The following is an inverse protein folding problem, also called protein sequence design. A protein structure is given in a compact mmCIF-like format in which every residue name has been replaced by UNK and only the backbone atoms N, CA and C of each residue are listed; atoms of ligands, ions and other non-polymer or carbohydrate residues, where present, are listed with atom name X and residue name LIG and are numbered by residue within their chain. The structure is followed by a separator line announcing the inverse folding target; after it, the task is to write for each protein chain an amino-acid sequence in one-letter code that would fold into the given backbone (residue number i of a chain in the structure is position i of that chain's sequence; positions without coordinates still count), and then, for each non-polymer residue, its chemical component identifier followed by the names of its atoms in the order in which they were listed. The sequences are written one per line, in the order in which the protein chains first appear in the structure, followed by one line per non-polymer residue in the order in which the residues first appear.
data_IF_571886469550
#
_entry.id   IF_571886469550
#
_cell.length_a   1.000
_cell.length_b   1.000
_cell.length_c   1.000
_cell.angle_alpha   90.00
_cell.angle_beta   90.00
_cell.angle_gamma   90.00
#
_symmetry.space_group_name_H-M   'P 1'
#
loop_
_entity.id
_entity.type
_entity.pdbx_description
1 polymer ?
#
# COMPACT_ATOMS: atom_id res chain seq x y z
N UNK A 1 44.66 -3.71 10.91
CA UNK A 1 42.67 -3.26 10.20
C UNK A 1 42.54 -1.57 10.19
N UNK A 2 41.38 -1.88 9.50
CA UNK A 2 41.45 0.16 8.94
C UNK A 2 40.57 0.46 9.78
N UNK A 3 40.86 1.80 10.74
CA UNK A 3 39.65 2.03 11.82
C UNK A 3 38.56 2.14 11.24
N UNK A 4 37.45 1.91 12.24
CA UNK A 4 36.12 1.45 11.79
C UNK A 4 35.19 2.69 12.49
N UNK A 5 35.49 3.65 13.48
CA UNK A 5 35.32 4.66 14.15
C UNK A 5 34.33 4.25 15.40
N UNK A 6 33.71 5.51 15.61
CA UNK A 6 32.53 5.13 17.10
C UNK A 6 31.33 4.98 16.04
N UNK A 7 30.46 4.17 16.66
CA UNK A 7 28.97 4.07 16.07
C UNK A 7 28.03 3.99 17.36
N UNK A 8 27.31 4.71 17.62
CA UNK A 8 26.37 5.09 18.97
C UNK A 8 26.55 4.55 20.16
N UNK A 9 28.02 5.57 19.97
CA UNK A 9 29.32 5.60 21.57
C UNK A 9 29.68 4.22 21.87
N UNK A 10 29.74 3.26 20.81
CA UNK A 10 30.44 2.24 20.88
C UNK A 10 31.63 2.29 20.02
N UNK A 11 32.84 2.35 20.64
CA UNK A 11 33.85 1.97 19.69
C UNK A 11 34.52 0.58 19.31
N UNK A 12 34.61 0.41 17.92
CA UNK A 12 34.15 -0.78 16.96
C UNK A 12 35.86 -1.23 16.51
N UNK A 13 36.52 0.30 16.92
CA UNK A 13 38.13 -0.42 17.08
C UNK A 13 39.00 -1.06 18.32
N UNK A 14 37.84 -1.18 19.26
CA UNK A 14 38.13 -1.58 20.92
C UNK A 14 37.45 -3.00 21.24
N UNK A 15 36.96 -3.42 19.79
CA UNK A 15 35.86 -4.50 20.70
C UNK A 15 37.00 -5.99 19.42
N UNK A 16 36.64 -6.76 21.04
CA UNK A 16 37.21 -8.27 20.38
C UNK A 16 36.08 -9.34 20.18
N UNK A 17 35.98 -9.81 19.27
CA UNK A 17 34.99 -11.33 18.52
C UNK A 17 36.02 -12.48 18.80
N UNK A 18 35.52 -13.38 19.55
CA UNK A 18 35.75 -14.56 20.25
C UNK A 18 34.63 -15.86 19.65
N UNK A 19 35.26 -17.15 19.76
CA UNK A 19 33.73 -18.05 19.84
C UNK A 19 33.41 -18.11 21.49
N UNK A 20 32.44 -18.28 21.10
CA UNK A 20 32.05 -18.49 22.51
C UNK A 20 32.39 -19.81 23.33
N UNK A 21 32.62 -20.76 22.74
CA UNK A 21 33.00 -22.27 23.62
C UNK A 21 34.64 -21.89 23.81
N UNK A 22 35.36 -21.24 23.02
CA UNK A 22 36.62 -20.79 23.11
C UNK A 22 37.00 -19.94 24.73
N UNK A 23 36.00 -18.89 24.84
CA UNK A 23 35.87 -18.10 25.77
C UNK A 23 35.22 -18.66 27.24
N UNK A 24 34.53 -19.90 27.06
CA UNK A 24 34.21 -20.39 28.36
C UNK A 24 34.98 -21.38 28.77
N UNK A 25 35.87 -22.11 27.96
CA UNK A 25 37.07 -22.57 28.33
C UNK A 25 37.72 -21.63 29.22
N UNK A 26 38.44 -20.85 28.32
CA UNK A 26 39.56 -19.68 29.26
C UNK A 26 38.55 -18.84 30.10
N UNK A 27 37.84 -18.35 30.51
CA UNK A 27 37.04 -17.89 31.56
C UNK A 27 35.64 -18.40 32.61
N UNK A 28 35.36 -19.27 31.98
CA UNK A 28 34.42 -20.60 33.00
C UNK A 28 32.97 -20.31 32.34
N UNK A 29 32.27 -20.81 33.05
CA UNK A 29 30.59 -20.57 32.61
C UNK A 29 29.69 -20.55 33.33
N UNK A 30 30.13 -19.15 34.75
CA UNK A 30 29.28 -18.42 35.22
C UNK A 30 29.06 -17.43 35.64
N UNK A 31 29.12 -16.49 34.27
CA UNK A 31 29.24 -15.14 34.39
C UNK A 31 27.23 -14.51 33.43
N UNK A 32 27.19 -13.77 33.95
CA UNK A 32 26.30 -12.76 33.18
C UNK A 32 26.13 -13.36 31.53
N UNK A 33 25.17 -13.07 30.78
CA UNK A 33 24.97 -13.73 29.37
C UNK A 33 23.98 -12.94 29.13
N UNK A 34 24.55 -12.41 27.66
CA UNK A 34 23.40 -11.30 27.10
C UNK A 34 23.09 -12.29 25.91
N UNK A 35 21.81 -12.76 25.31
CA UNK A 35 21.40 -13.62 24.49
C UNK A 35 20.85 -12.65 23.36
N UNK A 36 21.54 -12.32 22.31
CA UNK A 36 21.05 -11.94 20.80
C UNK A 36 20.14 -12.51 19.95
N UNK A 37 18.82 -12.37 19.84
CA UNK A 37 17.83 -13.04 19.70
C UNK A 37 17.49 -12.34 17.94
N UNK A 38 17.47 -12.31 16.73
CA UNK A 38 17.02 -11.67 15.51
C UNK A 38 15.56 -12.64 15.16
N UNK A 39 14.60 -12.00 15.54
CA UNK A 39 13.18 -12.38 14.98
C UNK A 39 13.25 -11.84 13.31
N UNK A 40 12.58 -12.85 12.07
CA UNK A 40 12.30 -12.66 10.95
C UNK A 40 11.63 -11.52 10.31
N UNK A 41 10.40 -11.18 11.01
CA UNK A 41 9.88 -10.38 10.68
C UNK A 41 9.15 -9.56 11.69
N UNK A 42 10.06 -8.28 11.62
CA UNK A 42 9.18 -6.42 13.32
C UNK A 42 7.59 -7.09 13.81
N UNK A 43 6.94 -7.39 12.95
CA UNK A 43 5.47 -7.54 13.61
C UNK A 43 5.46 -8.42 14.32
N UNK A 44 6.45 -9.34 14.14
CA UNK A 44 5.94 -10.83 15.58
C UNK A 44 6.99 -10.40 16.23
N UNK A 45 7.59 -9.03 16.39
CA UNK A 45 8.33 -9.17 17.73
C UNK A 45 7.54 -9.50 18.95
N UNK A 46 6.49 -9.03 19.52
CA UNK A 46 5.92 -9.42 20.55
C UNK A 46 5.19 -10.72 20.75
N UNK A 47 5.17 -11.29 19.90
CA UNK A 47 4.54 -12.87 19.80
C UNK A 47 5.85 -13.48 20.04
N UNK A 48 6.90 -12.93 19.44
CA UNK A 48 7.98 -13.87 19.87
C UNK A 48 8.97 -13.40 21.13
N UNK A 49 8.26 -12.81 21.61
CA UNK A 49 8.80 -12.59 22.75
C UNK A 49 8.39 -13.04 24.03
N UNK A 50 6.92 -13.10 23.85
CA UNK A 50 5.97 -14.19 24.68
C UNK A 50 6.29 -15.45 25.10
N UNK A 51 6.88 -15.89 23.54
CA UNK A 51 7.28 -17.58 22.91
C UNK A 51 8.46 -17.66 23.69
N UNK A 52 9.68 -16.37 23.43
CA UNK A 52 11.05 -16.74 24.29
C UNK A 52 10.37 -16.48 25.70
N UNK A 53 9.76 -15.65 26.62
CA UNK A 53 9.55 -16.05 27.83
C UNK A 53 9.10 -17.16 28.55
N UNK A 54 8.31 -17.83 27.42
CA UNK A 54 8.12 -19.26 27.76
C UNK A 54 8.68 -20.34 27.77
N UNK A 55 9.89 -20.25 26.82
CA UNK A 55 10.95 -21.11 26.25
C UNK A 55 11.98 -20.81 27.74
N UNK A 56 12.50 -19.58 27.83
CA UNK A 56 13.45 -19.11 28.74
C UNK A 56 12.69 -19.72 30.76
N UNK A 57 11.72 -19.61 30.69
CA UNK A 57 11.04 -20.30 31.86
C UNK A 57 11.27 -21.49 32.58
N UNK A 58 11.00 -21.99 31.15
CA UNK A 58 11.35 -23.61 30.92
C UNK A 58 12.69 -24.17 31.32
N UNK A 59 13.35 -23.47 30.66
CA UNK A 59 15.01 -24.25 30.40
C UNK A 59 15.71 -23.61 32.08
N UNK A 60 14.84 -22.50 32.12
CA UNK A 60 15.70 -22.02 33.86
C UNK A 60 14.80 -22.97 35.13
N UNK A 61 13.50 -23.58 34.68
CA UNK A 61 12.71 -24.27 35.65
C UNK A 61 12.17 -23.20 36.35
N UNK A 62 11.84 -21.93 36.38
CA UNK A 62 11.41 -20.58 36.95
C UNK A 62 9.85 -21.44 37.46
N UNK A 63 9.11 -21.50 38.84
CA UNK A 63 8.13 -21.96 38.96
C UNK A 63 6.79 -21.04 38.64
N UNK A 64 5.52 -21.35 38.29
CA UNK A 64 4.59 -20.76 37.31
C UNK A 64 3.75 -19.34 38.40
N UNK A 65 3.97 -19.51 39.50
CA UNK A 65 3.83 -18.15 40.01
C UNK A 65 4.92 -17.09 40.35
N UNK A 66 6.26 -17.60 40.02
CA UNK A 66 6.93 -16.58 40.72
C UNK A 66 7.66 -15.64 39.22
N UNK A 67 7.97 -14.40 39.40
CA UNK A 67 8.58 -13.67 38.73
C UNK A 67 10.08 -13.92 37.78
N UNK A 68 9.91 -13.47 36.71
CA UNK A 68 10.77 -13.96 35.85
C UNK A 68 12.83 -13.43 36.43
N UNK A 69 13.16 -14.29 36.40
CA UNK A 69 14.85 -14.16 36.88
C UNK A 69 15.77 -13.71 35.60
N UNK A 70 15.06 -13.52 34.81
CA UNK A 70 16.14 -12.42 33.74
C UNK A 70 15.18 -11.44 33.15
N UNK A 71 15.59 -10.76 32.38
CA UNK A 71 15.39 -9.20 31.47
C UNK A 71 15.31 -9.42 29.92
N UNK A 72 14.72 -9.22 29.36
CA UNK A 72 14.42 -9.34 27.97
C UNK A 72 14.71 -7.80 27.78
N UNK A 73 15.89 -7.53 27.28
CA UNK A 73 15.99 -6.17 27.10
C UNK A 73 15.51 -6.10 25.52
N UNK A 74 14.66 -5.09 24.99
CA UNK A 74 14.39 -5.40 23.88
C UNK A 74 14.82 -3.74 23.43
N UNK A 75 15.15 -3.93 21.98
CA UNK A 75 15.33 -3.03 21.28
C UNK A 75 14.28 -1.79 20.51
N UNK A 76 13.32 -1.73 21.55
CA UNK A 76 12.03 -1.03 21.71
C UNK A 76 12.27 -0.02 20.63
N UNK A 77 13.24 1.20 21.02
CA UNK A 77 13.64 2.29 20.47
C UNK A 77 13.11 2.01 18.99
N UNK A 78 14.40 1.02 18.45
CA UNK A 78 14.45 0.72 17.05
C UNK A 78 12.91 0.06 16.39
N UNK A 79 12.77 -0.74 17.47
CA UNK A 79 11.44 -1.25 16.26
C UNK A 79 10.34 -0.46 16.36
N UNK A 80 10.22 0.41 17.23
CA UNK A 80 9.22 1.45 17.62
C UNK A 80 9.63 2.28 16.54
N UNK A 81 11.54 2.88 16.38
CA UNK A 81 11.25 3.89 15.18
C UNK A 81 10.84 3.58 13.91
N UNK A 82 11.48 2.35 13.83
CA UNK A 82 11.02 1.57 12.14
C UNK A 82 9.32 1.65 12.14
N UNK A 83 8.71 1.11 13.00
CA UNK A 83 7.15 1.53 13.08
C UNK A 83 6.25 2.23 12.89
N UNK A 84 6.90 3.60 13.50
CA UNK A 84 6.27 5.01 13.25
C UNK A 84 6.64 5.33 12.05
N UNK A 85 8.24 5.18 11.95
CA UNK A 85 8.15 5.79 10.49
C UNK A 85 7.89 4.97 9.05
N UNK A 86 7.46 4.16 9.34
CA UNK A 86 6.76 2.75 7.86
C UNK A 86 5.59 3.64 8.43
N UNK A 87 4.78 2.93 9.66
CA UNK A 87 3.16 4.02 9.47
C UNK A 87 3.14 5.19 9.04
N UNK A 88 3.83 6.59 9.00
CA UNK A 88 3.80 7.76 8.79
C UNK A 88 4.24 7.64 7.73
N UNK A 89 4.94 6.98 6.75
CA UNK A 89 5.18 6.38 5.41
C UNK A 89 3.89 6.51 4.59
N UNK A 90 2.95 5.22 5.25
CA UNK A 90 2.23 4.54 4.90
C UNK A 90 0.75 5.62 5.11
N UNK A 91 0.64 6.50 5.91
CA UNK A 91 -0.20 7.67 5.71
C UNK A 91 -0.28 8.30 4.54
N UNK A 92 0.75 9.20 4.34
CA UNK A 92 1.41 9.59 3.31
C UNK A 92 0.98 9.58 1.97
N UNK A 93 1.52 8.02 1.94
CA UNK A 93 1.34 7.54 0.55
C UNK A 93 -0.29 7.38 0.52
N UNK A 94 -1.20 6.71 1.50
CA UNK A 94 -2.50 6.27 1.58
C UNK A 94 -3.24 8.05 1.07
N UNK A 95 -2.70 8.88 1.66
CA UNK A 95 -3.69 10.68 1.58
C UNK A 95 -2.37 10.95 0.13
N UNK A 96 -1.73 10.77 -0.43
CA UNK A 96 -1.23 11.39 -2.05
C UNK A 96 -2.12 10.19 -2.94
N UNK A 97 -2.16 9.27 -2.28
CA UNK A 97 -2.98 7.78 -3.46
C UNK A 97 -4.37 8.35 -3.40
N UNK A 98 -4.91 8.74 -2.71
CA UNK A 98 -6.39 9.08 -2.24
C UNK A 98 -6.82 10.58 -3.41
N UNK A 99 -5.51 11.98 -3.08
CA UNK A 99 -5.50 12.70 -3.87
C UNK A 99 -5.64 12.19 -5.15
N UNK A 100 -4.49 11.78 -5.58
CA UNK A 100 -4.53 11.32 -7.10
C UNK A 100 -5.20 10.74 -7.58
N UNK A 101 -6.05 9.40 -6.71
CA UNK A 101 -7.67 9.12 -7.56
C UNK A 101 -8.89 9.97 -7.74
N UNK A 102 -9.01 10.80 -6.54
CA UNK A 102 -10.13 11.77 -6.87
C UNK A 102 -9.39 13.17 -8.04
N UNK A 103 -8.45 13.26 -8.17
CA UNK A 103 -7.91 14.25 -9.09
C UNK A 103 -7.84 13.11 -10.62
N UNK A 104 -7.73 12.00 -10.67
CA UNK A 104 -7.67 11.16 -12.18
C UNK A 104 -9.58 11.05 -12.55
N UNK A 105 -9.78 10.75 -11.14
CA UNK A 105 -11.39 10.55 -11.55
C UNK A 105 -12.09 12.19 -12.03
N UNK A 106 -11.74 13.65 -11.69
CA UNK A 106 -11.60 14.52 -12.27
C UNK A 106 -11.79 14.06 -13.70
N UNK A 107 -10.41 14.56 -14.14
CA UNK A 107 -9.69 14.21 -15.33
C UNK A 107 -11.00 13.05 -16.16
N UNK A 108 -11.49 11.99 -15.69
CA UNK A 108 -11.95 10.89 -16.93
C UNK A 108 -13.80 11.61 -16.49
N UNK A 109 -13.86 12.43 -15.55
CA UNK A 109 -15.52 12.72 -16.07
C UNK A 109 -15.26 13.84 -17.01
N UNK A 110 -14.08 15.04 -16.73
CA UNK A 110 -14.15 15.98 -17.65
C UNK A 110 -14.05 15.16 -19.12
N UNK A 111 -13.25 14.10 -19.59
CA UNK A 111 -12.98 13.46 -20.87
C UNK A 111 -14.26 13.46 -21.24
N UNK A 112 -14.78 12.79 -20.75
CA UNK A 112 -16.58 11.51 -20.61
C UNK A 112 -17.64 12.91 -20.96
N UNK A 113 -17.21 14.23 -20.22
CA UNK A 113 -18.63 15.23 -20.37
C UNK A 113 -18.39 16.06 -21.76
N UNK A 114 -17.52 15.73 -22.16
CA UNK A 114 -16.42 17.02 -23.54
C UNK A 114 -16.84 15.90 -24.74
N UNK A 115 -16.45 14.62 -24.74
CA UNK A 115 -16.98 13.86 -25.53
C UNK A 115 -18.27 13.40 -26.27
N UNK A 116 -19.17 13.64 -24.83
CA UNK A 116 -20.46 13.41 -24.70
C UNK A 116 -21.18 15.21 -25.35
N UNK A 117 -20.72 16.23 -25.44
CA UNK A 117 -21.01 17.33 -25.25
C UNK A 117 -20.57 17.63 -27.37
N UNK A 118 -19.64 17.25 -27.58
CA UNK A 118 -19.17 17.04 -29.08
C UNK A 118 -20.10 16.08 -29.91
N UNK A 119 -20.12 15.53 -29.02
CA UNK A 119 -21.58 14.02 -30.08
C UNK A 119 -22.71 14.31 -29.91
N UNK A 120 -23.02 15.67 -28.98
CA UNK A 120 -24.52 15.71 -28.93
C UNK A 120 -25.37 15.82 -30.05
N UNK A 121 -25.01 16.55 -31.34
CA UNK A 121 -25.85 16.42 -32.35
C UNK A 121 -25.96 15.33 -33.12
N UNK A 122 -25.27 14.68 -32.96
CA UNK A 122 -25.29 12.71 -33.29
C UNK A 122 -26.60 12.11 -32.89
N UNK A 123 -26.70 12.53 -31.22
CA UNK A 123 -27.71 12.00 -30.31
C UNK A 123 -28.87 12.82 -30.72
N UNK A 124 -29.33 14.09 -30.75
CA UNK A 124 -29.99 14.83 -31.56
C UNK A 124 -30.91 13.84 -33.12
N UNK A 125 -30.07 13.99 -33.45
CA UNK A 125 -30.27 13.07 -34.97
C UNK A 125 -30.86 11.99 -34.86
N UNK A 126 -30.39 10.78 -34.04
CA UNK A 126 -30.58 9.39 -33.16
C UNK A 126 -31.92 9.56 -32.52
N UNK A 127 -32.06 10.55 -31.35
CA UNK A 127 -33.58 10.21 -31.33
C UNK A 127 -34.23 10.86 -31.93
N UNK A 128 -34.22 11.71 -32.91
CA UNK A 128 -35.25 12.19 -34.01
C UNK A 128 -35.76 11.01 -34.71
N UNK A 129 -34.74 10.36 -35.11
CA UNK A 129 -35.56 9.07 -35.99
C UNK A 129 -36.50 7.88 -34.98
N UNK A 130 -35.88 8.03 -33.46
CA UNK A 130 -36.68 7.43 -32.91
C UNK A 130 -36.18 6.21 -31.62
N UNK A 131 -34.85 6.65 -31.41
CA UNK A 131 -34.06 5.70 -31.10
C UNK A 131 -34.55 5.99 -29.30
N UNK A 132 -34.73 5.21 -28.43
CA UNK A 132 -35.11 5.03 -26.88
C UNK A 132 -33.57 5.53 -26.36
N UNK A 133 -34.42 6.58 -25.05
CA UNK A 133 -33.46 7.53 -24.13
C UNK A 133 -32.46 5.73 -23.63
N UNK A 134 -32.98 4.47 -23.26
CA UNK A 134 -31.75 3.57 -22.87
C UNK A 134 -30.65 3.37 -24.19
N UNK A 135 -31.02 3.46 -25.25
CA UNK A 135 -30.02 2.99 -25.93
C UNK A 135 -28.77 4.02 -25.75
N UNK A 136 -29.12 5.04 -26.00
CA UNK A 136 -28.32 6.08 -25.91
C UNK A 136 -27.75 6.10 -24.44
N UNK A 137 -28.25 5.68 -23.47
CA UNK A 137 -27.77 5.40 -22.10
C UNK A 137 -26.57 4.53 -22.04
N UNK A 138 -27.30 3.20 -22.58
CA UNK A 138 -26.24 2.29 -22.77
C UNK A 138 -25.24 2.15 -23.65
N UNK A 139 -24.84 3.01 -24.62
CA UNK A 139 -23.58 3.09 -25.45
C UNK A 139 -22.66 3.96 -25.20
N UNK A 140 -23.18 5.05 -24.25
CA UNK A 140 -22.06 5.90 -23.71
C UNK A 140 -21.54 5.10 -21.81
N UNK A 141 -22.31 3.98 -20.85
CA UNK A 141 -22.19 3.55 -20.23
C UNK A 141 -21.14 2.37 -20.43
N UNK A 142 -21.28 1.98 -21.45
CA UNK A 142 -19.98 0.37 -22.28
C UNK A 142 -19.21 1.31 -22.68
N UNK A 143 -19.32 2.80 -23.16
CA UNK A 143 -17.89 3.39 -23.44
C UNK A 143 -16.83 4.04 -22.28
N UNK A 144 -18.20 4.34 -21.27
CA UNK A 144 -17.07 4.48 -19.65
C UNK A 144 -16.62 3.62 -18.99
N UNK A 145 -17.52 2.42 -19.13
CA UNK A 145 -16.58 1.43 -18.35
C UNK A 145 -15.66 0.74 -19.44
N UNK A 146 -15.57 0.35 -20.54
CA UNK A 146 -14.45 0.20 -21.78
C UNK A 146 -13.55 1.20 -21.11
N UNK A 147 -13.59 2.42 -21.28
CA UNK A 147 -12.31 3.32 -20.60
C UNK A 147 -11.87 3.16 -19.30
N UNK A 148 -12.77 2.40 -18.39
CA UNK A 148 -12.38 2.69 -16.57
C UNK A 148 -11.48 1.35 -16.81
N UNK A 149 -12.34 0.52 -17.78
CA UNK A 149 -11.15 -1.01 -17.25
C UNK A 149 -10.18 -1.00 -17.78
N UNK A 150 -9.77 -0.73 -19.58
CA UNK A 150 -8.66 -0.30 -19.90
C UNK A 150 -7.62 0.29 -18.89
N UNK A 151 -8.16 1.57 -18.71
CA UNK A 151 -7.49 2.41 -17.36
C UNK A 151 -6.98 1.54 -16.21
N UNK A 152 -7.46 1.05 -15.75
CA UNK A 152 -7.53 0.29 -14.62
C UNK A 152 -6.44 -0.79 -14.87
N UNK A 153 -6.99 -1.28 -15.67
CA UNK A 153 -5.67 -2.69 -15.98
C UNK A 153 -4.26 -2.39 -16.57
N UNK A 154 -4.34 -1.20 -17.11
CA UNK A 154 -3.42 -0.48 -17.64
C UNK A 154 -2.38 0.22 -15.97
N UNK A 155 -3.42 0.63 -15.49
CA UNK A 155 -2.75 1.40 -14.17
C UNK A 155 -2.27 0.45 -12.71
N UNK A 156 -3.00 -0.83 -13.12
CA UNK A 156 -2.23 -2.02 -12.18
C UNK A 156 -0.86 -2.46 -12.58
N UNK A 157 -0.64 -2.61 -13.57
CA UNK A 157 0.33 -3.29 -14.62
C UNK A 157 1.33 -2.20 -14.31
N UNK A 158 0.80 -0.85 -14.51
CA UNK A 158 2.34 -0.19 -14.61
C UNK A 158 2.78 0.19 -12.97
N UNK A 159 1.46 0.20 -12.13
CA UNK A 159 1.70 0.01 -10.28
C UNK A 159 2.42 -1.19 -10.06
N UNK A 160 2.48 -2.35 -10.78
CA UNK A 160 3.04 -3.39 -10.36
C UNK A 160 4.66 -3.36 -10.75
N UNK A 161 4.98 -2.70 -12.09
CA UNK A 161 5.95 -2.71 -12.83
C UNK A 161 7.12 -1.83 -11.97
N UNK A 162 6.39 -0.47 -11.78
CA UNK A 162 6.89 0.16 -10.76
C UNK A 162 7.67 -0.02 -9.63
N UNK A 163 6.43 -1.00 -8.47
CA UNK A 163 6.70 -1.88 -7.17
C UNK A 163 8.11 -2.95 -7.74
N UNK A 164 8.37 -3.27 -8.78
CA UNK A 164 8.75 -4.10 -9.05
C UNK A 164 10.59 -3.54 -9.10
N UNK A 165 9.83 -2.83 -10.00
CA UNK A 165 11.62 -1.39 -10.15
C UNK A 165 12.11 -1.33 -8.70
N UNK A 166 11.46 -0.68 -7.96
CA UNK A 166 11.57 0.12 -6.97
C UNK A 166 12.55 -1.06 -5.77
N UNK A 167 11.95 -2.05 -6.08
CA UNK A 167 12.11 -3.24 -5.25
C UNK A 167 13.55 -3.80 -5.35
N UNK A 168 13.85 -3.57 -6.69
CA UNK A 168 15.55 -4.12 -7.21
C UNK A 168 16.37 -3.01 -6.80
N UNK A 169 15.95 -1.81 -6.70
CA UNK A 169 17.11 -0.80 -6.85
C UNK A 169 16.71 -0.37 -4.50
N UNK A 170 16.05 -0.54 -4.27
CA UNK A 170 15.72 -0.27 -2.79
C UNK A 170 15.97 -1.41 -2.14
N UNK A 171 16.68 -1.16 -0.62
CA UNK A 171 16.79 -1.96 0.69
C UNK A 171 15.14 -2.30 1.14
N UNK A 172 14.36 -1.72 0.75
CA UNK A 172 12.77 -1.98 1.02
C UNK A 172 12.23 -2.95 -0.06
N UNK A 173 11.49 -3.88 0.41
CA UNK A 173 10.94 -4.82 -0.29
C UNK A 173 9.48 -4.21 -0.01
N UNK A 174 8.90 -3.86 -1.69
CA UNK A 174 7.98 -3.05 -1.86
C UNK A 174 6.77 -4.15 -2.53
N UNK A 175 6.16 -4.65 -1.24
CA UNK A 175 4.93 -5.29 -1.58
C UNK A 175 3.45 -4.40 -1.55
N UNK A 176 2.97 -4.93 -2.46
CA UNK A 176 1.67 -5.03 -3.22
C UNK A 176 0.24 -5.55 -2.74
N UNK A 177 -0.29 -4.66 -1.52
CA UNK A 177 -1.26 -5.34 -1.42
C UNK A 177 -2.55 -5.68 -1.51
N UNK A 178 -3.11 -6.43 -1.99
CA UNK A 178 -4.09 -7.04 -2.74
C UNK A 178 -4.94 -6.31 -2.86
N UNK A 179 -5.65 -5.94 -1.25
CA UNK A 179 -6.55 -5.66 -1.23
C UNK A 179 -6.87 -3.58 -1.44
N UNK A 180 -5.78 -3.39 -1.85
CA UNK A 180 -5.54 -1.75 -2.04
C UNK A 180 -5.86 -1.96 -3.60
N UNK A 181 -5.02 -3.00 -4.72
CA UNK A 181 -6.32 -3.17 -5.98
C UNK A 181 -7.13 -3.07 -6.12
N UNK A 182 -7.86 -4.58 -5.31
CA UNK A 182 -9.88 -3.91 -5.42
C UNK A 182 -10.45 -2.94 -4.48
N UNK A 183 -9.65 -2.22 -4.05
CA UNK A 183 -10.01 -0.59 -3.33
C UNK A 183 -9.94 -0.16 -4.36
N UNK A 184 -8.73 0.30 -5.18
CA UNK A 184 -8.40 1.05 -6.29
C UNK A 184 -9.93 0.87 -7.89
N UNK A 185 -9.44 -0.61 -8.18
CA UNK A 185 -10.40 -1.31 -8.99
C UNK A 185 -12.11 -0.78 -8.59
N UNK A 186 -12.54 -0.84 -7.55
CA UNK A 186 -13.75 -0.68 -7.13
C UNK A 186 -13.98 1.08 -7.04
N UNK A 187 -13.33 1.93 -6.71
CA UNK A 187 -13.05 3.23 -7.09
C UNK A 187 -13.38 3.78 -8.57
N UNK A 188 -12.50 3.20 -9.80
CA UNK A 188 -12.32 3.72 -10.71
C UNK A 188 -13.51 3.16 -11.56
N UNK A 189 -14.25 2.23 -11.19
CA UNK A 189 -15.21 1.38 -11.35
C UNK A 189 -16.76 2.43 -11.36
N UNK A 190 -16.92 3.29 -9.75
CA UNK A 190 -17.75 3.89 -9.49
C UNK A 190 -17.76 5.29 -10.12
N UNK A 191 -16.24 5.38 -9.97
CA UNK A 191 -16.01 6.95 -11.28
C UNK A 191 -16.92 6.68 -12.46
N UNK A 192 -16.07 5.66 -12.86
CA UNK A 192 -16.61 5.15 -14.37
C UNK A 192 -17.97 5.68 -14.65
N UNK A 193 -18.82 4.80 -14.02
CA UNK A 193 -20.25 4.72 -14.27
C UNK A 193 -21.17 5.82 -13.94
N UNK A 194 -20.74 6.17 -12.32
CA UNK A 194 -21.55 7.68 -12.25
C UNK A 194 -21.09 8.71 -12.91
N UNK A 195 -20.13 8.99 -13.84
CA UNK A 195 -19.71 9.50 -14.49
C UNK A 195 -19.88 9.68 -15.79
N UNK A 196 -20.03 8.59 -16.44
CA UNK A 196 -20.83 7.67 -17.54
C UNK A 196 -22.11 7.99 -17.52
N UNK A 197 -22.52 7.79 -16.65
CA UNK A 197 -24.67 7.87 -16.05
C UNK A 197 -24.82 9.48 -16.15
N UNK A 198 -24.47 9.89 -15.76
CA UNK A 198 -24.89 11.26 -15.18
C UNK A 198 -25.12 12.77 -16.68
N UNK A 199 -23.74 12.31 -17.35
CA UNK A 199 -23.60 13.18 -18.36
C UNK A 199 -24.69 12.55 -19.78
N UNK A 200 -24.65 11.35 -19.60
CA UNK A 200 -25.89 10.59 -20.53
C UNK A 200 -26.99 10.52 -20.46
N UNK A 201 -27.70 10.78 -19.13
CA UNK A 201 -29.06 10.86 -19.07
C UNK A 201 -29.12 12.71 -19.52
N UNK A 202 -28.07 13.40 -18.71
CA UNK A 202 -28.41 14.81 -19.34
C UNK A 202 -28.77 14.96 -21.26
N UNK A 203 -27.61 14.09 -21.59
CA UNK A 203 -28.36 14.15 -23.35
C UNK A 203 -29.41 13.58 -23.77
N UNK A 204 -29.60 12.18 -23.15
CA UNK A 204 -30.92 11.66 -23.15
C UNK A 204 -31.79 12.22 -22.99
N UNK A 205 -31.97 13.40 -22.13
CA UNK A 205 -33.28 14.06 -21.76
C UNK A 205 -33.27 15.44 -23.05
N UNK A 206 -32.27 15.52 -23.59
CA UNK A 206 -32.25 16.81 -24.19
C UNK A 206 -33.42 16.84 -25.22
N UNK A 207 -34.61 17.70 -25.64
CA UNK A 207 -35.16 18.06 -26.72
C UNK A 207 -34.20 17.75 -27.96
N UNK A 208 -34.64 17.08 -29.22
CA UNK A 208 -33.94 16.94 -30.29
C UNK A 208 -33.73 18.25 -31.00
N UNK A 209 -34.64 18.97 -31.41
CA UNK A 209 -34.59 20.54 -31.52
C UNK A 209 -33.52 21.29 -31.45
N UNK A 210 -33.47 21.09 -29.88
CA UNK A 210 -32.23 22.01 -28.77
C UNK A 210 -31.29 21.09 -29.07
N UNK A 211 -30.52 20.03 -29.93
CA UNK A 211 -29.82 19.41 -30.05
C UNK A 211 -29.05 19.42 -31.22
N UNK A 212 -29.90 20.54 -31.93
CA UNK A 212 -29.85 20.32 -33.57
C UNK A 212 -29.05 21.94 -34.01
N UNK A 213 -29.59 22.32 -32.84
CA UNK A 213 -28.81 24.14 -32.94
C UNK A 213 -27.91 24.62 -32.03
N UNK A 214 -27.42 23.59 -31.39
CA UNK A 214 -26.17 23.86 -31.33
C UNK A 214 -25.23 24.15 -32.01
N UNK A 215 -25.01 24.90 -31.83
CA UNK A 215 -23.39 25.53 -32.59
C UNK A 215 -22.12 25.51 -31.27
#
# INVERSE_FOLDING_TARGET
MEKRGSLFGHNLDTEIIIPFGVFQKMYGSRRWMTIEVKVKDPALIEESKDELIGILRRVRKVPPIAENDFAINQQDMIADMYKRLTTALYAVAFGVGSIALIVGGIGIMNILLVSITERTREIGIRKAIGAKKRNILWQFLIESLVVSALGGFIGIGLGLLIAKLVSQVSFLSASVSPLVIVVGLLFITLVGLFFGIYPAYKAAKMNPINALHFD
#
